data_IF_562898364271
#
_entry.id   IF_562898364271
#
_cell.length_a   1.000
_cell.length_b   1.000
_cell.length_c   1.000
_cell.angle_alpha   90.00
_cell.angle_beta   90.00
_cell.angle_gamma   90.00
#
_symmetry.space_group_name_H-M   'P 1'
#
loop_
_entity.id
_entity.type
_entity.pdbx_description
1 polymer ?
#
# COMPACT_ATOMS: atom_id res chain seq x y z
N UNK A 1 36.72 -12.49 -19.52
CA UNK A 1 36.96 -13.36 -18.38
C UNK A 1 37.80 -12.10 -17.95
N UNK A 2 37.24 -11.24 -16.99
CA UNK A 2 37.84 -11.23 -15.14
C UNK A 2 36.58 -10.85 -14.49
N UNK A 3 36.35 -11.89 -13.44
CA UNK A 3 35.32 -11.66 -12.27
C UNK A 3 35.85 -10.74 -11.50
N UNK A 4 35.14 -9.87 -11.56
CA UNK A 4 35.39 -8.49 -10.18
C UNK A 4 34.30 -8.96 -9.20
N UNK A 5 34.95 -9.82 -8.09
CA UNK A 5 34.33 -10.28 -6.71
C UNK A 5 34.36 -8.78 -5.88
N UNK A 6 33.73 -8.26 -5.88
CA UNK A 6 33.23 -6.86 -4.93
C UNK A 6 32.53 -7.68 -3.76
N UNK A 7 33.13 -7.45 -2.29
CA UNK A 7 32.36 -8.29 -1.27
C UNK A 7 31.25 -7.31 -1.22
N UNK A 8 30.02 -7.57 -0.38
CA UNK A 8 28.55 -7.38 -0.09
C UNK A 8 28.67 -6.44 1.12
N UNK A 9 28.30 -5.06 0.84
CA UNK A 9 28.35 -4.21 1.97
C UNK A 9 27.89 -4.37 3.36
N UNK A 10 28.40 -4.14 4.93
CA UNK A 10 28.40 -4.62 6.28
C UNK A 10 26.72 -4.04 6.17
N UNK A 11 25.60 -4.93 6.63
CA UNK A 11 24.42 -4.40 7.28
C UNK A 11 24.85 -4.20 8.60
N UNK A 12 23.88 -3.18 9.26
CA UNK A 12 23.79 -2.82 10.45
C UNK A 12 24.06 -4.12 11.53
N UNK A 13 24.68 -4.11 12.61
CA UNK A 13 24.19 -4.83 13.44
C UNK A 13 23.26 -4.19 14.36
N UNK A 14 21.80 -4.82 14.70
CA UNK A 14 21.12 -5.03 15.46
C UNK A 14 21.73 -4.57 17.56
N UNK A 15 21.96 -3.14 17.59
CA UNK A 15 22.45 -2.95 19.14
C UNK A 15 21.42 -3.95 20.01
N UNK A 16 22.50 -4.88 20.49
CA UNK A 16 22.44 -5.28 22.22
C UNK A 16 23.90 -4.85 22.41
N UNK A 17 23.96 -3.55 23.46
CA UNK A 17 25.37 -3.02 23.97
C UNK A 17 25.01 -3.09 25.15
N UNK A 18 25.30 -3.95 25.98
CA UNK A 18 25.51 -3.39 27.61
C UNK A 18 26.78 -4.23 28.30
N UNK A 19 27.26 -3.47 29.00
CA UNK A 19 29.08 -4.07 29.20
C UNK A 19 29.28 -4.72 30.16
N UNK A 20 30.43 -5.58 29.94
CA UNK A 20 31.50 -6.38 31.18
C UNK A 20 31.86 -5.13 32.60
N UNK A 21 31.45 -6.61 33.75
CA UNK A 21 31.94 -6.24 34.95
C UNK A 21 32.80 -7.75 35.16
N UNK A 22 34.22 -7.34 35.31
CA UNK A 22 34.54 -8.40 35.92
C UNK A 22 34.99 -8.74 37.45
N UNK A 23 34.58 -10.13 37.92
CA UNK A 23 35.58 -10.79 38.94
C UNK A 23 35.38 -12.28 39.28
N UNK A 24 35.98 -12.92 38.82
CA UNK A 24 36.56 -14.36 39.94
C UNK A 24 37.12 -14.21 41.07
N UNK A 25 37.36 -15.28 42.00
CA UNK A 25 36.95 -16.94 41.60
C UNK A 25 36.63 -16.97 43.04
N UNK A 26 35.81 -18.18 43.44
CA UNK A 26 36.23 -19.41 44.06
C UNK A 26 35.30 -20.18 44.50
N UNK A 27 34.96 -21.91 44.63
CA UNK A 27 34.69 -22.64 45.66
C UNK A 27 33.92 -23.94 44.58
N UNK A 28 34.08 -24.71 44.61
CA UNK A 28 33.48 -26.44 44.26
C UNK A 28 32.43 -26.52 45.25
N UNK A 29 31.49 -26.75 44.23
CA UNK A 29 30.39 -27.47 45.14
C UNK A 29 29.60 -28.35 43.81
N UNK A 30 29.99 -29.42 43.78
CA UNK A 30 28.72 -30.27 42.62
C UNK A 30 27.53 -30.83 43.05
N UNK A 31 26.49 -29.90 42.29
CA UNK A 31 24.89 -30.19 42.29
C UNK A 31 24.89 -30.49 41.14
N UNK A 32 24.09 -32.02 41.01
CA UNK A 32 23.70 -31.79 39.49
C UNK A 32 22.42 -30.56 39.20
N UNK A 33 22.90 -29.71 38.70
CA UNK A 33 22.05 -28.58 38.57
C UNK A 33 20.84 -28.86 36.92
N UNK A 34 19.75 -29.65 37.59
CA UNK A 34 18.55 -29.67 36.49
C UNK A 34 18.09 -28.30 35.83
N UNK A 35 19.34 -27.97 35.17
CA UNK A 35 18.73 -26.91 34.43
C UNK A 35 18.70 -26.93 32.89
N UNK A 36 17.55 -26.97 32.35
CA UNK A 36 16.70 -27.72 31.19
C UNK A 36 17.12 -25.86 30.87
N UNK A 37 17.90 -25.26 30.76
CA UNK A 37 18.57 -23.85 29.80
C UNK A 37 18.50 -24.57 28.51
N UNK A 38 17.09 -24.33 27.62
CA UNK A 38 17.50 -24.66 26.20
C UNK A 38 18.69 -23.97 25.77
N UNK A 39 19.64 -24.08 25.40
CA UNK A 39 20.99 -23.50 24.52
C UNK A 39 20.07 -22.65 23.17
N UNK A 40 19.81 -21.07 23.85
CA UNK A 40 19.57 -20.34 22.50
C UNK A 40 20.46 -20.77 21.08
N UNK A 41 19.56 -21.59 20.53
CA UNK A 41 20.19 -21.83 19.08
C UNK A 41 20.80 -20.51 18.33
N UNK A 42 21.73 -20.64 17.70
CA UNK A 42 22.11 -19.49 16.66
C UNK A 42 21.19 -19.09 15.78
N UNK A 43 21.22 -18.43 14.90
CA UNK A 43 19.75 -17.69 13.56
C UNK A 43 20.50 -18.67 12.57
N UNK A 44 19.94 -19.10 11.84
CA UNK A 44 19.96 -19.77 10.70
C UNK A 44 20.90 -18.89 9.77
N UNK A 45 21.43 -19.34 8.86
CA UNK A 45 21.86 -18.13 7.29
C UNK A 45 20.10 -18.36 6.59
N UNK A 46 20.50 -17.34 5.98
CA UNK A 46 19.25 -17.39 5.16
C UNK A 46 19.01 -18.12 4.34
N UNK A 47 20.02 -18.49 3.24
CA UNK A 47 20.15 -19.50 2.35
C UNK A 47 21.61 -20.27 2.11
N UNK A 48 21.72 -21.21 0.99
CA UNK A 48 23.11 -21.42 0.96
C UNK A 48 24.26 -20.85 0.63
N UNK A 49 23.67 -19.58 -0.01
CA UNK A 49 24.78 -18.46 -0.48
C UNK A 49 24.41 -17.53 0.23
N UNK A 50 23.84 -17.54 1.57
CA UNK A 50 23.83 -16.18 2.68
C UNK A 50 22.97 -14.97 1.74
N UNK A 51 22.54 -15.50 1.01
CA UNK A 51 21.12 -14.37 0.50
C UNK A 51 19.63 -14.97 1.09
N UNK A 52 18.92 -14.12 1.09
CA UNK A 52 17.51 -13.92 0.94
C UNK A 52 17.34 -14.15 -0.49
N UNK A 53 16.29 -15.80 -0.79
CA UNK A 53 15.66 -15.27 -2.16
C UNK A 53 14.77 -14.15 -2.18
N UNK A 54 14.21 -13.87 -3.61
CA UNK A 54 13.74 -12.84 -4.48
C UNK A 54 11.94 -13.47 -3.83
N UNK A 55 11.64 -12.59 -3.73
CA UNK A 55 10.23 -12.59 -3.57
C UNK A 55 9.63 -12.14 -4.67
N UNK A 56 9.01 -13.86 -5.91
CA UNK A 56 8.77 -13.55 -6.83
C UNK A 56 6.96 -12.46 -7.25
N UNK A 57 6.38 -13.01 -5.63
CA UNK A 57 5.19 -11.78 -5.77
C UNK A 57 5.10 -10.51 -5.48
N UNK A 58 6.48 -9.49 -4.56
CA UNK A 58 6.47 -8.74 -5.09
C UNK A 58 7.30 -8.23 -5.93
N UNK A 59 8.02 -8.62 -6.44
CA UNK A 59 9.02 -8.37 -8.09
C UNK A 59 7.81 -8.72 -9.08
N UNK A 60 6.73 -9.54 -9.51
CA UNK A 60 6.02 -9.04 -10.28
C UNK A 60 4.82 -7.64 -10.10
N UNK A 61 4.75 -7.44 -8.72
CA UNK A 61 3.85 -5.98 -8.98
C UNK A 61 5.03 -4.70 -9.12
N UNK A 62 6.14 -5.17 -9.14
CA UNK A 62 6.78 -4.10 -9.01
C UNK A 62 7.00 -4.03 -10.62
N UNK A 63 7.70 -5.38 -11.36
CA UNK A 63 7.56 -5.21 -13.08
C UNK A 63 6.23 -4.12 -13.86
N UNK A 64 5.01 -4.79 -12.80
CA UNK A 64 4.14 -4.37 -13.54
C UNK A 64 3.78 -2.38 -13.73
N UNK A 65 4.13 -2.15 -12.22
CA UNK A 65 3.91 -0.81 -11.90
C UNK A 65 5.19 -0.16 -12.22
N UNK A 66 6.43 -0.67 -12.98
CA UNK A 66 7.33 -0.39 -13.39
C UNK A 66 7.22 0.33 -14.76
N UNK A 67 6.30 -0.89 -15.44
CA UNK A 67 6.07 -0.80 -16.91
C UNK A 67 5.07 0.12 -17.49
N UNK A 68 3.95 0.43 -16.28
CA UNK A 68 3.02 1.33 -16.62
C UNK A 68 3.60 2.66 -16.24
N UNK A 69 4.84 2.61 -15.73
CA UNK A 69 5.43 4.44 -15.48
C UNK A 69 6.05 4.57 -17.23
N UNK A 70 6.69 3.23 -17.40
CA UNK A 70 7.83 3.69 -18.05
C UNK A 70 6.93 3.67 -19.73
N UNK A 71 5.94 2.93 -19.73
CA UNK A 71 4.65 3.61 -21.13
C UNK A 71 3.97 4.09 -20.91
N UNK A 72 3.87 5.18 -19.94
CA UNK A 72 2.80 6.15 -19.61
C UNK A 72 2.93 6.69 -21.41
N UNK A 73 1.53 7.61 -21.52
CA UNK A 73 1.86 8.63 -21.97
C UNK A 73 2.40 9.79 -22.12
N UNK A 74 3.11 10.38 -22.79
CA UNK A 74 3.97 11.95 -22.83
C UNK A 74 2.88 12.92 -22.54
N UNK A 75 2.56 13.31 -21.31
CA UNK A 75 1.87 14.14 -20.62
C UNK A 75 1.72 14.05 -19.27
N UNK A 76 2.28 16.02 -19.15
CA UNK A 76 2.61 16.03 -17.53
C UNK A 76 1.31 15.50 -16.77
N UNK A 77 2.11 14.98 -15.89
CA UNK A 77 0.97 14.54 -14.61
C UNK A 77 1.45 13.72 -13.60
N UNK A 78 0.94 13.61 -12.35
CA UNK A 78 1.61 12.79 -11.06
C UNK A 78 1.31 11.50 -11.78
N UNK A 79 1.66 10.77 -11.55
CA UNK A 79 1.44 9.15 -10.97
C UNK A 79 1.03 8.80 -9.71
N UNK A 80 0.43 8.25 -9.28
CA UNK A 80 -0.57 7.32 -8.72
C UNK A 80 -0.30 6.30 -8.68
N UNK A 81 0.09 5.28 -7.49
CA UNK A 81 -0.20 4.11 -7.32
C UNK A 81 -0.62 4.08 -5.94
N UNK A 82 -1.56 3.15 -6.19
CA UNK A 82 -2.97 2.69 -5.42
C UNK A 82 -3.26 1.16 -5.00
N UNK A 83 -3.45 0.93 -4.15
CA UNK A 83 -3.82 -0.56 -3.69
C UNK A 83 -5.42 -0.34 -3.13
N UNK A 84 -6.32 -0.82 -3.28
CA UNK A 84 -7.59 -0.58 -2.88
C UNK A 84 -7.57 -2.19 -1.85
N UNK A 85 -8.70 -1.97 -0.93
CA UNK A 85 -9.16 -3.35 -0.04
C UNK A 85 -10.47 -3.94 -0.72
N UNK A 86 -10.94 -4.67 -1.13
CA UNK A 86 -11.91 -4.81 -1.60
C UNK A 86 -12.09 -6.33 -2.15
N UNK A 87 -13.29 -6.64 -3.02
CA UNK A 87 -13.40 -8.16 -3.18
C UNK A 87 -13.62 -8.17 -4.41
N UNK A 88 -12.71 -9.16 -4.78
CA UNK A 88 -13.08 -9.66 -6.68
C UNK A 88 -14.55 -10.77 -6.60
N UNK A 89 -15.00 -9.82 -7.72
CA UNK A 89 -16.56 -10.82 -7.70
C UNK A 89 -16.66 -11.41 -9.39
N UNK A 90 -17.44 -12.71 -9.42
CA UNK A 90 -17.54 -12.90 -10.99
C UNK A 90 -18.70 -11.84 -11.63
N UNK A 91 -19.02 -11.54 -12.38
CA UNK A 91 -19.44 -11.20 -13.30
C UNK A 91 -20.63 -11.69 -13.43
N UNK A 92 -21.12 -12.80 -13.54
CA UNK A 92 -22.33 -13.64 -13.78
C UNK A 92 -22.92 -13.39 -12.64
N UNK A 93 -22.33 -14.28 -11.59
CA UNK A 93 -22.82 -14.69 -10.21
C UNK A 93 -22.90 -13.20 -9.48
N UNK A 94 -22.17 -12.69 -9.19
CA UNK A 94 -21.67 -11.45 -8.10
C UNK A 94 -21.68 -12.43 -6.83
N UNK A 95 -20.96 -13.12 -6.76
CA UNK A 95 -20.36 -13.78 -5.82
C UNK A 95 -18.43 -13.65 -5.92
N UNK A 96 -18.00 -13.48 -4.54
CA UNK A 96 -16.72 -13.98 -4.51
C UNK A 96 -16.18 -14.85 -5.46
N UNK A 97 -14.84 -14.26 -6.10
CA UNK A 97 -14.27 -15.22 -7.22
C UNK A 97 -14.00 -16.94 -6.03
N UNK A 98 -13.70 -17.76 -6.37
CA UNK A 98 -13.04 -18.66 -5.71
C UNK A 98 -11.97 -19.88 -6.77
N UNK A 99 -10.96 -19.77 -6.76
CA UNK A 99 -9.70 -20.41 -7.66
C UNK A 99 -8.95 -21.47 -7.00
N UNK A 100 -8.82 -22.07 -8.00
CA UNK A 100 -8.11 -23.36 -6.80
C UNK A 100 -6.57 -23.44 -6.63
N UNK A 101 -6.70 -22.12 -5.67
CA UNK A 101 -5.46 -22.17 -5.22
C UNK A 101 -5.03 -21.38 -3.98
N UNK A 102 -4.14 -22.21 -3.02
CA UNK A 102 -3.95 -22.14 -1.58
C UNK A 102 -3.74 -20.40 -0.95
N UNK A 103 -3.13 -19.79 -1.80
CA UNK A 103 -2.22 -18.97 -1.19
C UNK A 103 -2.57 -17.50 -2.10
N UNK A 104 -2.49 -16.31 -1.78
CA UNK A 104 -2.16 -15.23 -1.95
C UNK A 104 -2.02 -15.26 -3.65
N UNK A 105 -2.36 -14.80 -4.86
CA UNK A 105 -1.96 -15.15 -5.59
C UNK A 105 -2.83 -13.88 -6.88
N UNK A 106 -1.63 -13.30 -7.82
CA UNK A 106 -2.03 -12.07 -8.70
C UNK A 106 -2.35 -12.86 -9.99
N UNK A 107 -3.66 -12.18 -10.30
CA UNK A 107 -4.68 -12.71 -11.59
C UNK A 107 -3.73 -12.22 -12.58
N UNK A 108 -3.84 -13.02 -13.68
CA UNK A 108 -3.12 -12.30 -14.68
C UNK A 108 -4.32 -11.14 -15.26
N UNK A 109 -4.32 -9.91 -15.74
CA UNK A 109 -5.12 -9.51 -16.48
C UNK A 109 -5.86 -9.86 -17.77
N UNK A 110 -6.89 -9.57 -17.58
CA UNK A 110 -8.32 -10.56 -18.59
C UNK A 110 -8.58 -11.85 -18.63
N UNK A 111 -7.73 -12.65 -17.96
CA UNK A 111 -7.80 -14.01 -17.31
C UNK A 111 -9.19 -14.64 -16.85
N UNK A 112 -9.84 -14.04 -16.52
CA UNK A 112 -11.01 -14.35 -14.90
C UNK A 112 -12.36 -13.10 -15.23
N UNK A 113 -13.21 -13.07 -15.51
CA UNK A 113 -14.50 -12.36 -15.84
C UNK A 113 -14.63 -11.76 -14.65
N UNK A 114 -13.80 -11.40 -13.90
CA UNK A 114 -14.36 -10.80 -12.56
C UNK A 114 -14.41 -8.83 -12.67
N UNK A 115 -15.20 -8.62 -11.90
CA UNK A 115 -14.99 -6.64 -11.22
C UNK A 115 -14.30 -6.89 -10.12
N UNK A 116 -13.86 -6.09 -9.48
CA UNK A 116 -13.58 -5.65 -8.49
C UNK A 116 -13.98 -4.42 -7.57
N UNK A 117 -14.93 -4.96 -6.17
CA UNK A 117 -15.44 -3.88 -5.80
C UNK A 117 -14.85 -3.46 -4.61
N UNK A 118 -14.21 -2.19 -4.79
CA UNK A 118 -13.78 -1.30 -3.78
C UNK A 118 -15.10 -0.75 -2.43
N UNK A 119 -14.94 -1.66 -1.46
CA UNK A 119 -16.21 -1.26 -0.63
C UNK A 119 -16.35 -2.30 0.72
N UNK A 120 -16.96 -1.76 1.76
CA UNK A 120 -16.97 -2.35 3.03
C UNK A 120 -18.12 -2.05 3.89
N UNK A 121 -18.38 -3.02 4.64
CA UNK A 121 -19.34 -2.93 5.64
C UNK A 121 -18.79 -1.21 7.01
N UNK A 122 -20.28 -0.89 7.05
CA UNK A 122 -20.11 0.65 7.99
C UNK A 122 -19.24 -0.14 9.30
N UNK A 123 -19.10 -1.43 9.69
CA UNK A 123 -18.59 -2.56 10.48
C UNK A 123 -17.02 -2.44 10.50
N UNK A 124 -16.78 -2.68 9.03
CA UNK A 124 -15.42 -2.91 8.77
C UNK A 124 -14.58 -1.46 8.57
N UNK A 125 -15.86 -0.67 8.28
CA UNK A 125 -14.76 0.24 7.81
C UNK A 125 -14.34 1.47 9.52
N UNK A 126 -15.28 0.99 10.42
CA UNK A 126 -15.18 1.29 12.19
C UNK A 126 -14.28 0.48 12.79
N UNK A 127 -14.01 -0.73 11.98
CA UNK A 127 -13.22 -1.96 12.62
C UNK A 127 -11.76 -1.24 12.20
N UNK A 128 -11.37 -0.93 10.85
CA UNK A 128 -10.14 -0.17 10.55
C UNK A 128 -10.08 1.15 11.05
N UNK A 129 -11.02 2.31 10.83
CA UNK A 129 -10.91 2.97 11.90
C UNK A 129 -10.50 3.28 13.18
N UNK A 130 -10.94 2.11 14.27
CA UNK A 130 -10.46 1.69 15.24
C UNK A 130 -8.77 1.71 15.54
N UNK A 131 -8.35 0.62 14.89
CA UNK A 131 -7.13 0.07 14.37
C UNK A 131 -6.13 0.81 14.25
N UNK A 132 -6.62 2.13 12.80
CA UNK A 132 -5.65 2.83 12.60
C UNK A 132 -5.59 3.94 13.97
N UNK A 133 -6.45 4.58 14.39
CA UNK A 133 -6.20 5.21 15.10
C UNK A 133 -5.40 4.59 16.70
N UNK A 134 -5.51 3.21 16.46
CA UNK A 134 -4.87 2.70 17.77
C UNK A 134 -3.33 2.64 17.33
N UNK A 135 -2.68 2.36 16.17
CA UNK A 135 -1.59 2.44 15.83
C UNK A 135 -0.81 3.87 15.67
N UNK A 136 -1.72 5.11 15.26
CA UNK A 136 -1.11 6.39 15.63
C UNK A 136 -1.19 6.64 17.25
N UNK A 137 -1.63 6.20 17.75
CA UNK A 137 -1.40 6.24 19.34
C UNK A 137 -0.10 5.92 19.67
N UNK A 138 -0.36 4.72 19.55
CA UNK A 138 1.04 3.87 19.60
C UNK A 138 2.73 4.20 19.24
N UNK A 139 2.18 4.63 17.65
CA UNK A 139 3.30 5.30 17.21
C UNK A 139 4.05 6.67 17.54
N UNK A 140 3.21 6.93 18.26
CA UNK A 140 3.24 8.25 18.62
C UNK A 140 4.18 8.60 20.27
N UNK A 141 4.26 7.61 21.03
CA UNK A 141 4.74 7.33 22.46
C UNK A 141 6.56 6.87 22.23
N UNK A 142 7.19 8.15 22.81
CA UNK A 142 8.57 7.88 22.96
C UNK A 142 9.60 6.53 22.83
N UNK A 143 8.86 5.78 23.28
CA UNK A 143 9.58 4.20 23.27
C UNK A 143 9.39 3.68 22.09
N UNK A 144 8.26 3.56 21.55
CA UNK A 144 8.04 3.27 20.04
C UNK A 144 9.31 2.73 19.03
N UNK A 145 10.02 1.78 18.50
CA UNK A 145 10.68 1.75 17.63
C UNK A 145 10.54 2.21 16.09
N UNK A 146 9.72 2.73 15.87
CA UNK A 146 9.14 2.95 14.43
C UNK A 146 9.01 4.43 14.23
N UNK A 147 8.78 5.15 13.37
CA UNK A 147 8.21 6.25 12.96
C UNK A 147 7.00 6.62 13.41
N UNK A 148 6.56 7.54 13.75
CA UNK A 148 5.02 8.43 13.87
C UNK A 148 4.53 8.40 12.75
N UNK A 149 2.94 8.04 13.18
CA UNK A 149 1.95 7.54 11.93
C UNK A 149 1.46 9.41 12.20
N UNK A 150 1.06 9.87 10.99
CA UNK A 150 0.34 11.38 11.28
C UNK A 150 -1.06 10.99 10.82
N UNK A 151 -1.73 12.38 11.20
CA UNK A 151 -3.06 12.11 10.96
C UNK A 151 -3.48 12.91 10.57
N UNK A 152 -4.74 13.16 9.55
CA UNK A 152 -5.50 14.11 8.97
C UNK A 152 -6.44 13.62 8.70
N UNK A 153 -7.93 14.71 8.90
CA UNK A 153 -9.36 14.37 8.52
C UNK A 153 -9.77 15.37 7.96
N UNK A 154 -10.22 14.76 6.37
CA UNK A 154 -10.48 15.71 5.80
C UNK A 154 -11.84 15.79 5.61
N UNK A 155 -12.62 16.51 4.84
CA UNK A 155 -14.43 17.04 4.31
C UNK A 155 -14.25 17.47 2.81
N UNK A 156 -14.42 16.44 2.29
CA UNK A 156 -13.76 16.80 0.45
C UNK A 156 -15.28 16.93 0.03
N UNK A 157 -15.47 18.20 -1.07
CA UNK A 157 -16.49 17.29 -2.13
C UNK A 157 -15.71 17.84 -3.34
N UNK A 158 -15.95 16.32 -3.95
CA UNK A 158 -15.40 16.38 -5.37
C UNK A 158 -16.90 16.39 -6.34
N UNK A 159 -16.19 17.14 -7.57
CA UNK A 159 -17.48 17.66 -8.44
C UNK A 159 -17.03 17.15 -9.93
N UNK A 160 -17.71 16.23 -10.87
CA UNK A 160 -17.31 15.95 -11.97
C UNK A 160 -17.64 16.73 -13.09
N UNK A 161 -16.93 17.45 -13.92
CA UNK A 161 -17.44 17.58 -15.12
C UNK A 161 -17.11 17.24 -16.47
N UNK A 162 -18.52 17.06 -17.34
CA UNK A 162 -17.84 16.70 -18.77
C UNK A 162 -17.18 17.86 -19.80
N UNK A 163 -15.70 17.45 -19.87
CA UNK A 163 -15.16 18.32 -21.09
C UNK A 163 -16.20 17.89 -22.85
N UNK A 164 -15.66 18.89 -23.47
CA UNK A 164 -15.91 18.98 -24.71
C UNK A 164 -15.68 17.38 -25.75
N UNK A 165 -14.41 16.93 -24.99
CA UNK A 165 -13.83 15.89 -25.37
C UNK A 165 -14.62 14.23 -24.70
N UNK A 166 -15.82 14.82 -23.97
CA UNK A 166 -16.45 13.82 -23.20
C UNK A 166 -15.70 13.10 -21.73
N UNK A 167 -14.37 14.12 -21.64
CA UNK A 167 -12.91 13.63 -20.55
C UNK A 167 -14.27 14.03 -19.25
N UNK A 168 -13.18 13.30 -18.17
CA UNK A 168 -14.45 13.36 -16.77
C UNK A 168 -13.22 14.16 -15.91
N UNK A 169 -13.50 15.33 -15.43
CA UNK A 169 -12.61 16.06 -14.92
C UNK A 169 -13.04 16.39 -13.58
N UNK A 170 -12.74 15.67 -12.68
CA UNK A 170 -12.49 15.87 -11.24
C UNK A 170 -12.30 17.53 -10.42
N UNK A 171 -12.92 17.91 -10.04
CA UNK A 171 -12.74 18.98 -9.11
C UNK A 171 -12.84 18.51 -7.63
N UNK A 172 -12.15 18.79 -6.68
CA UNK A 172 -12.14 18.73 -5.28
C UNK A 172 -12.12 19.78 -4.49
N UNK A 173 -12.86 19.94 -3.76
CA UNK A 173 -12.91 21.29 -2.88
C UNK A 173 -12.94 20.82 -1.51
N UNK A 174 -12.24 21.75 -0.34
CA UNK A 174 -12.78 21.48 0.95
C UNK A 174 -14.20 22.03 1.19
N UNK A 175 -14.93 21.06 1.88
CA UNK A 175 -16.42 21.36 2.62
C UNK A 175 -16.45 22.61 3.04
N UNK A 176 -15.84 22.72 3.74
CA UNK A 176 -15.70 23.87 4.80
C UNK A 176 -15.97 25.52 4.32
N UNK A 177 -14.66 25.67 3.32
CA UNK A 177 -14.10 26.84 2.84
C UNK A 177 -14.76 26.81 1.72
N UNK A 178 -14.79 25.98 1.01
CA UNK A 178 -15.32 26.01 -0.74
C UNK A 178 -14.08 26.26 -1.37
N UNK A 179 -12.78 26.33 -0.69
CA UNK A 179 -11.12 26.35 -2.25
C UNK A 179 -11.14 25.44 -2.77
N UNK A 180 -10.85 25.17 -3.51
CA UNK A 180 -10.69 24.49 -4.78
C UNK A 180 -9.25 23.83 -4.53
N UNK A 181 -9.20 22.41 -4.05
CA UNK A 181 -7.44 21.56 -3.41
C UNK A 181 -7.03 20.81 -4.71
N UNK A 182 -7.88 20.32 -5.75
CA UNK A 182 -6.99 19.95 -6.56
C UNK A 182 -8.08 20.48 -8.01
N UNK A 183 -7.92 20.09 -8.90
CA UNK A 183 -8.37 20.38 -10.54
C UNK A 183 -8.01 19.40 -11.12
N UNK A 184 -8.43 18.16 -12.03
CA UNK A 184 -7.40 17.33 -12.02
C UNK A 184 -8.14 16.30 -13.51
N UNK A 185 -7.31 15.79 -14.33
CA UNK A 185 -8.00 14.32 -15.14
C UNK A 185 -7.23 13.34 -14.84
N UNK A 186 -8.51 12.08 -14.19
CA UNK A 186 -7.16 10.67 -13.78
C UNK A 186 -7.54 9.96 -15.17
N UNK A 187 -6.36 9.50 -15.47
CA UNK A 187 -6.22 8.46 -16.82
C UNK A 187 -5.56 7.51 -16.03
N UNK A 188 -6.11 6.22 -16.25
CA UNK A 188 -5.94 4.64 -15.59
C UNK A 188 -5.06 4.19 -16.92
N UNK A 189 -3.54 3.81 -15.69
CA UNK A 189 -2.86 3.18 -17.08
C UNK A 189 -3.01 1.78 -16.80
N UNK A 190 -3.03 1.06 -15.93
CA UNK A 190 -3.40 -0.48 -15.39
C UNK A 190 -3.95 -0.34 -14.49
N UNK A 191 -4.56 -1.55 -13.59
CA UNK A 191 -4.90 -1.98 -12.82
C UNK A 191 -4.33 -4.11 -12.79
N UNK A 192 -4.27 -4.22 -11.37
CA UNK A 192 -3.25 -5.93 -11.33
C UNK A 192 -4.45 -6.02 -10.06
N UNK A 193 -5.34 -7.20 -10.14
CA UNK A 193 -5.97 -7.74 -9.17
C UNK A 193 -5.19 -9.24 -8.41
N UNK A 194 -5.26 -9.06 -6.78
CA UNK A 194 -4.83 -10.13 -6.31
C UNK A 194 -5.54 -10.83 -5.05
N UNK A 195 -6.26 -11.64 -5.33
CA UNK A 195 -6.72 -12.52 -4.99
C UNK A 195 -6.15 -13.47 -3.55
N UNK A 196 -6.77 -13.22 -2.39
CA UNK A 196 -6.74 -13.62 -1.22
C UNK A 196 -7.48 -14.94 -0.77
N UNK A 197 -7.24 -15.83 -0.95
CA UNK A 197 -8.15 -17.63 -0.53
C UNK A 197 -8.33 -17.49 1.15
N UNK A 198 -7.18 -16.53 1.86
CA UNK A 198 -6.79 -17.10 3.28
C UNK A 198 -7.15 -16.06 4.23
N UNK A 199 -8.08 -15.10 3.46
CA UNK A 199 -8.58 -13.78 3.77
C UNK A 199 -9.82 -13.44 3.57
N UNK A 200 -10.65 -12.53 4.56
CA UNK A 200 -11.44 -11.72 4.31
C UNK A 200 -11.76 -11.15 3.08
N UNK A 201 -10.60 -9.78 2.66
CA UNK A 201 -10.65 -9.25 1.52
C UNK A 201 -9.56 -9.58 0.82
N UNK A 202 -10.33 -9.60 -0.69
CA UNK A 202 -8.88 -9.51 -1.89
C UNK A 202 -8.35 -7.64 -1.93
N UNK A 203 -7.62 -7.59 -2.85
CA UNK A 203 -7.06 -6.41 -3.03
C UNK A 203 -6.62 -5.68 -4.22
N UNK A 204 -6.67 -5.09 -4.86
CA UNK A 204 -6.29 -4.21 -6.36
C UNK A 204 -5.19 -3.20 -6.11
N UNK A 205 -4.35 -3.46 -7.06
CA UNK A 205 -3.31 -2.33 -7.25
C UNK A 205 -3.57 -1.74 -8.54
N UNK A 206 -3.81 -0.52 -8.52
CA UNK A 206 -4.02 0.48 -9.73
C UNK A 206 -2.97 1.42 -9.68
N UNK A 207 -2.70 1.71 -10.93
CA UNK A 207 -1.67 2.94 -11.38
C UNK A 207 -2.49 4.02 -12.58
N UNK A 208 -2.18 5.13 -12.11
CA UNK A 208 -3.10 6.13 -12.36
C UNK A 208 -2.33 7.26 -12.88
N UNK A 209 -2.54 7.71 -14.11
CA UNK A 209 -2.00 9.59 -14.33
C UNK A 209 -2.87 10.35 -13.78
N UNK A 210 -2.57 11.60 -12.96
CA UNK A 210 -3.58 12.61 -12.40
C UNK A 210 -2.83 13.75 -13.21
N UNK A 211 -3.33 14.59 -13.96
CA UNK A 211 -3.15 15.20 -15.60
C UNK A 211 -4.09 16.93 -14.52
N UNK A 212 -3.12 17.24 -14.29
CA UNK A 212 -3.63 18.72 -13.95
C UNK A 212 -4.58 19.60 -14.58
N UNK A 213 -5.68 20.33 -14.20
CA UNK A 213 -6.09 20.92 -15.72
C UNK A 213 -7.00 22.50 -14.96
N UNK A 214 -7.28 22.94 -16.24
CA UNK A 214 -8.04 24.56 -15.70
C UNK A 214 -9.59 24.22 -15.33
N UNK A 215 -9.51 24.78 -14.48
CA UNK A 215 -11.98 24.52 -13.64
C UNK A 215 -11.88 24.94 -15.03
N UNK A 216 -13.12 23.32 -15.03
CA UNK A 216 -13.97 23.66 -16.50
C UNK A 216 -15.15 24.88 -16.31
N UNK A 217 -15.15 25.07 -17.55
CA UNK A 217 -17.08 25.86 -17.06
C UNK A 217 -17.93 24.59 -17.62
N UNK A 218 -18.94 25.41 -16.90
CA UNK A 218 -20.28 25.17 -16.73
C UNK A 218 -20.78 24.42 -15.46
N UNK A 219 -21.59 23.35 -15.09
CA UNK A 219 -22.33 22.97 -14.33
C UNK A 219 -21.55 21.91 -13.62
N UNK A 220 -21.14 20.82 -12.78
CA UNK A 220 -20.99 19.67 -12.68
C UNK A 220 -22.22 19.11 -13.05
N UNK A 221 -21.70 17.08 -13.83
CA UNK A 221 -22.80 16.34 -14.14
C UNK A 221 -22.96 15.29 -12.95
N UNK A 222 -22.13 15.68 -12.06
CA UNK A 222 -22.15 14.48 -10.54
C UNK A 222 -21.17 15.24 -9.25
N UNK A 223 -21.70 14.75 -8.27
CA UNK A 223 -21.25 15.51 -6.75
C UNK A 223 -21.24 14.15 -5.91
N UNK A 224 -19.90 14.03 -5.37
CA UNK A 224 -19.97 13.40 -4.23
C UNK A 224 -19.28 13.64 -3.14
N UNK A 225 -19.94 13.65 -2.02
CA UNK A 225 -19.06 13.63 -0.69
C UNK A 225 -18.17 13.01 0.01
N UNK A 226 -17.21 13.40 0.52
CA UNK A 226 -16.04 12.46 0.91
C UNK A 226 -15.78 12.85 2.76
N UNK A 227 -15.51 11.84 3.49
CA UNK A 227 -15.19 11.52 4.58
C UNK A 227 -13.87 11.33 4.88
N UNK A 228 -13.15 11.68 5.05
CA UNK A 228 -11.71 10.50 4.59
C UNK A 228 -10.62 10.76 5.94
N UNK A 229 -10.03 9.88 6.61
CA UNK A 229 -9.69 9.62 7.78
C UNK A 229 -8.24 9.24 7.25
N UNK A 230 -7.27 10.37 6.63
CA UNK A 230 -6.20 10.28 6.35
C UNK A 230 -5.20 9.83 7.39
N UNK A 231 -3.86 8.85 7.33
CA UNK A 231 -2.78 8.68 7.73
C UNK A 231 -1.58 8.25 7.17
N UNK A 232 -0.55 9.21 7.45
CA UNK A 232 0.59 8.96 7.11
C UNK A 232 1.65 8.64 7.29
N UNK A 233 2.50 7.40 6.99
CA UNK A 233 3.86 7.10 7.31
C UNK A 233 4.87 6.88 6.65
N UNK A 234 5.80 7.62 6.60
CA UNK A 234 6.86 7.72 5.54
C UNK A 234 6.36 7.62 4.37
N UNK A 235 6.51 7.01 3.34
CA UNK A 235 6.04 6.99 1.47
C UNK A 235 4.62 7.06 1.44
N UNK A 236 4.06 6.81 2.63
CA UNK A 236 2.66 5.86 2.12
C UNK A 236 1.56 6.68 2.92
N UNK A 237 0.37 7.17 2.50
CA UNK A 237 -0.61 7.10 3.15
C UNK A 237 -1.82 6.42 3.04
N UNK A 238 -2.60 6.75 3.89
CA UNK A 238 -3.80 5.37 4.06
C UNK A 238 -4.82 6.11 4.55
N UNK A 239 -5.72 5.90 3.55
CA UNK A 239 -6.94 6.74 3.52
C UNK A 239 -8.25 5.88 3.97
N UNK A 240 -8.84 5.89 4.98
CA UNK A 240 -9.97 5.46 5.34
C UNK A 240 -11.11 6.52 4.58
N UNK A 241 -12.16 6.25 3.98
CA UNK A 241 -12.72 6.92 3.09
C UNK A 241 -14.37 6.68 3.45
N UNK A 242 -15.28 7.23 3.69
CA UNK A 242 -16.79 7.02 3.64
C UNK A 242 -17.09 8.30 2.57
N UNK A 243 -17.42 7.62 1.12
CA UNK A 243 -17.92 8.70 -0.12
C UNK A 243 -19.86 8.49 -0.07
N UNK A 244 -20.34 9.23 0.04
CA UNK A 244 -21.69 9.13 -0.19
C UNK A 244 -21.68 10.21 -1.65
N UNK A 245 -22.86 9.63 -2.16
CA UNK A 245 -23.37 9.97 -3.60
C UNK A 245 -24.56 9.84 -4.09
N UNK A 246 -25.19 11.13 -4.69
CA UNK A 246 -26.14 11.51 -5.37
C UNK A 246 -26.58 11.06 -6.47
N UNK A 247 -26.75 10.05 -7.33
CA UNK A 247 -27.28 9.95 -8.32
C UNK A 247 -27.98 10.38 -9.46
N UNK A 248 -29.76 10.68 -8.74
CA UNK A 248 -30.59 11.22 -8.99
C UNK A 248 -31.06 12.64 -8.14
N UNK A 249 -31.86 13.37 -8.71
CA UNK A 249 -32.67 14.27 -7.62
C UNK A 249 -33.93 13.22 -7.21
N UNK A 250 -33.68 12.85 -5.88
CA UNK A 250 -34.62 12.48 -4.96
C UNK A 250 -34.49 10.72 -4.95
N UNK A 251 -33.30 10.31 -6.06
CA UNK A 251 -32.87 8.66 -5.66
C UNK A 251 -32.17 8.95 -3.86
N UNK A 252 -31.99 7.95 -2.81
CA UNK A 252 -31.25 7.48 -1.58
C UNK A 252 -30.06 7.83 -2.18
N UNK A 253 -29.22 8.28 -1.19
CA UNK A 253 -27.81 8.53 -1.24
C UNK A 253 -27.10 7.37 -1.13
N UNK A 254 -26.13 6.83 -2.03
CA UNK A 254 -25.57 5.45 -2.46
C UNK A 254 -23.94 5.90 -1.03
N UNK A 255 -23.83 5.26 -0.58
CA UNK A 255 -22.46 5.10 1.00
C UNK A 255 -21.76 3.67 0.69
N UNK A 256 -20.44 4.50 0.23
CA UNK A 256 -19.69 3.63 -0.09
C UNK A 256 -18.52 3.88 1.19
N UNK A 257 -17.46 2.50 1.57
CA UNK A 257 -16.84 3.00 2.62
C UNK A 257 -15.88 2.24 1.84
N UNK A 258 -14.36 2.92 1.84
CA UNK A 258 -13.28 2.58 1.40
C UNK A 258 -12.08 2.83 2.16
N UNK A 259 -10.98 1.61 1.78
CA UNK A 259 -9.35 1.99 2.42
C UNK A 259 -8.78 1.64 1.37
N UNK A 260 -7.65 2.63 1.19
CA UNK A 260 -6.74 2.49 -0.06
C UNK A 260 -5.49 2.74 0.75
N UNK A 261 -4.12 2.74 0.22
CA UNK A 261 -3.15 2.85 0.67
C UNK A 261 -2.07 3.33 -0.74
N UNK A 262 -1.65 4.39 -0.63
CA UNK A 262 -1.20 4.66 -2.22
C UNK A 262 0.32 5.59 -1.47
N UNK A 263 1.03 5.63 -2.53
CA UNK A 263 2.47 6.23 -2.74
C UNK A 263 2.38 7.32 -2.88
N UNK A 264 2.90 8.37 -1.25
CA UNK A 264 2.59 9.74 -1.35
C UNK A 264 3.71 10.42 -2.27
N UNK A 265 4.77 9.93 -2.35
CA UNK A 265 5.31 11.19 -3.67
C UNK A 265 5.73 10.28 -4.62
N UNK A 266 5.00 11.24 -5.48
CA UNK A 266 5.08 10.99 -6.98
C UNK A 266 6.78 11.17 -7.82
N UNK A 267 7.24 11.81 -7.40
CA UNK A 267 8.57 12.57 -7.55
C UNK A 267 9.66 11.35 -7.23
N UNK A 268 9.70 10.71 -6.01
CA UNK A 268 10.35 9.63 -5.80
C UNK A 268 9.99 8.34 -6.34
N UNK A 269 8.63 7.91 -6.32
CA UNK A 269 8.65 6.93 -7.95
C UNK A 269 9.27 7.04 -8.68
N UNK A 270 8.62 8.22 -9.51
CA UNK A 270 9.43 8.54 -10.62
C UNK A 270 11.06 8.10 -10.58
N UNK A 271 11.98 8.85 -9.86
CA UNK A 271 12.92 8.77 -9.81
C UNK A 271 13.83 7.43 -9.37
N UNK A 272 13.31 6.76 -8.44
CA UNK A 272 13.44 5.14 -7.77
C UNK A 272 12.99 4.32 -9.39
N UNK A 273 12.05 4.40 -10.04
CA UNK A 273 11.82 4.10 -10.96
C UNK A 273 12.88 4.03 -11.98
N UNK A 274 13.12 5.12 -12.80
CA UNK A 274 14.15 5.56 -13.83
C UNK A 274 15.33 4.93 -13.41
N UNK A 275 15.59 4.71 -12.16
CA UNK A 275 17.24 4.27 -11.85
C UNK A 275 17.38 2.58 -11.90
N UNK A 276 15.81 1.95 -11.83
CA UNK A 276 15.61 0.55 -11.22
C UNK A 276 16.40 -0.19 -12.48
N UNK A 277 17.85 -1.39 -11.92
CA UNK A 277 18.18 -1.91 -12.29
C UNK A 277 19.43 -0.98 -13.11
N UNK A 278 19.85 -0.09 -13.29
CA UNK A 278 20.39 0.55 -13.44
C UNK A 278 22.17 0.02 -13.39
N UNK A 279 22.86 -0.49 -13.91
CA UNK A 279 24.18 -1.20 -13.61
C UNK A 279 25.43 -0.25 -13.64
N UNK A 280 25.03 1.55 -13.71
CA UNK A 280 26.15 2.31 -13.13
C UNK A 280 25.50 3.01 -11.96
N UNK A 281 24.85 2.94 -11.45
CA UNK A 281 24.60 3.46 -10.34
C UNK A 281 24.82 2.90 -9.34
N UNK A 282 25.12 3.03 -7.94
CA UNK A 282 24.86 2.36 -6.45
C UNK A 282 23.83 1.15 -6.51
N UNK A 283 24.62 0.27 -5.97
CA UNK A 283 23.30 -0.77 -5.42
C UNK A 283 22.14 -0.31 -4.66
N UNK A 284 21.83 0.26 -3.83
CA UNK A 284 21.34 0.62 -3.18
C UNK A 284 19.78 1.69 -4.30
N UNK A 285 20.72 2.89 -4.98
CA UNK A 285 20.00 3.11 -5.93
C UNK A 285 18.89 2.67 -6.65
N UNK A 286 19.90 1.17 -7.26
CA UNK A 286 19.23 0.78 -8.54
C UNK A 286 17.85 -0.30 -7.62
N UNK A 287 18.08 -0.70 -6.50
CA UNK A 287 17.35 -1.19 -6.02
C UNK A 287 16.10 -0.15 -5.06
N UNK A 288 16.44 0.71 -4.56
CA UNK A 288 15.36 1.55 -4.21
C UNK A 288 13.70 1.45 -4.67
N UNK A 289 13.71 1.57 -5.94
CA UNK A 289 12.33 1.07 -6.42
C UNK A 289 11.59 -0.02 -5.66
N UNK A 290 12.31 -1.21 -5.97
CA UNK A 290 11.70 -2.64 -5.68
C UNK A 290 11.31 -2.66 -3.56
N UNK A 291 12.88 -2.16 -3.01
CA UNK A 291 12.80 -1.69 -1.47
C UNK A 291 10.93 -0.74 -1.72
N UNK A 292 10.73 -0.37 -2.01
CA UNK A 292 9.39 1.09 -2.15
C UNK A 292 8.53 -0.03 -2.39
N UNK A 293 8.19 -0.50 -3.37
CA UNK A 293 7.40 -1.39 -3.44
C UNK A 293 7.00 -2.84 -3.05
N UNK A 294 8.18 -3.27 -2.11
CA UNK A 294 7.99 -4.02 -0.87
C UNK A 294 7.28 -3.88 0.08
N UNK A 295 7.54 -2.61 0.56
CA UNK A 295 7.16 -1.97 1.88
C UNK A 295 5.51 -1.44 1.06
N UNK A 296 4.95 -0.89 0.32
CA UNK A 296 3.76 -0.57 -0.57
C UNK A 296 2.82 -2.04 -0.37
N UNK A 297 3.49 -3.22 -1.05
CA UNK A 297 2.82 -4.31 -1.17
C UNK A 297 2.81 -5.51 0.68
N UNK A 298 3.87 -4.93 1.96
CA UNK A 298 3.95 -5.59 3.01
C UNK A 298 2.54 -4.67 3.70
N UNK A 299 2.84 -3.22 3.50
CA UNK A 299 1.59 -2.43 4.35
C UNK A 299 0.01 -3.06 3.86
N UNK A 300 0.25 -3.39 2.42
CA UNK A 300 -1.45 -3.78 1.77
C UNK A 300 -1.48 -5.14 2.14
N UNK A 301 -0.64 -5.88 2.44
CA UNK A 301 -0.62 -7.23 3.07
C UNK A 301 -0.72 -6.92 4.52
N UNK A 302 -0.99 -5.91 5.41
CA UNK A 302 -0.92 -5.77 6.42
C UNK A 302 -2.33 -5.49 6.84
N UNK A 303 -3.13 -4.71 5.90
CA UNK A 303 -4.35 -4.48 5.81
C UNK A 303 -5.40 -5.16 5.66
N UNK A 304 -4.93 -6.13 4.80
CA UNK A 304 -6.12 -7.14 4.13
C UNK A 304 -5.85 -8.57 4.96
N UNK A 305 -4.63 -8.45 5.92
CA UNK A 305 -4.88 -9.23 7.14
C UNK A 305 -5.56 -9.11 8.22
N UNK A 306 -5.64 -8.10 8.75
CA UNK A 306 -6.47 -7.28 9.70
C UNK A 306 -7.69 -7.07 9.36
N UNK A 307 -8.40 -7.34 8.00
CA UNK A 307 -9.75 -7.65 7.31
C UNK A 307 -10.35 -8.35 8.89
N UNK A 308 -11.74 -7.92 9.17
CA UNK A 308 -13.11 -8.58 9.93
C UNK A 308 -13.48 -9.36 8.52
N UNK A 309 -14.31 -10.22 9.77
CA UNK A 309 -14.95 -11.45 8.76
C UNK A 309 -16.62 -10.37 7.92
N UNK A 310 -17.28 -10.86 7.47
CA UNK A 310 -18.90 -10.17 6.76
C UNK A 310 -18.01 -9.56 5.14
N UNK A 311 -17.17 -9.86 4.50
CA UNK A 311 -17.16 -9.49 3.48
C UNK A 311 -17.83 -10.96 2.66
N UNK A 312 -18.96 -10.40 2.15
CA UNK A 312 -20.13 -11.14 1.11
C UNK A 312 -20.12 -10.22 0.12
#
# INVERSE_FOLDING_TARGET
MPRSSSPPPPKRARLNDSPHDHHNPNGGGSKPNTDGRMRDLPPLSLSILGVEPLDEFIKEIADFIHHMIMTRPDIVGNIEVEAKVGILRDKMSGQRIMLPVLVESIIAPDSIDCRFESNMSVNQHKHYNTLLNGLKTASSQPSHPASPLEYHHLYLVDSFYTSEDREKVRVTRDEKTGTVTECMRKIRLGDLNIYSPKRAADWRVSVNLEVPVQHPLGSPTHTRRKDRMSYSHEEFNIDLTQVTSTTSPGAPAQILHELEIEIARSEILLATAAARGDVNLPEHERSAFDELIRAFVNNARILVRNSSDGWQ
#
